data_IF_192669532650
#
_entry.id   IF_192669532650
#
_cell.length_a   1.000
_cell.length_b   1.000
_cell.length_c   1.000
_cell.angle_alpha   90.00
_cell.angle_beta   90.00
_cell.angle_gamma   90.00
#
_symmetry.space_group_name_H-M   'P 1'
#
loop_
_entity.id
_entity.type
_entity.pdbx_description
1 polymer ?
#
# COMPACT_ATOMS: atom_id res chain seq x y z
N UNK A 1 14.83 -6.75 -10.37
CA UNK A 1 14.87 -5.84 -8.35
C UNK A 1 13.89 -5.34 -8.86
N UNK A 2 12.78 -5.40 -7.56
CA UNK A 2 11.30 -5.07 -7.54
C UNK A 2 11.27 -3.42 -7.22
N UNK A 3 12.65 -3.01 -6.47
CA UNK A 3 12.06 -1.73 -5.88
C UNK A 3 12.63 -1.11 -7.05
N UNK A 4 13.76 -1.16 -8.21
CA UNK A 4 13.79 -0.59 -9.31
C UNK A 4 13.01 -0.07 -10.11
N UNK A 5 12.26 -1.61 -10.17
CA UNK A 5 11.13 -1.67 -11.33
C UNK A 5 10.26 -0.37 -11.04
N UNK A 6 9.60 -0.58 -9.88
CA UNK A 6 8.60 0.65 -8.89
C UNK A 6 9.14 2.45 -9.54
N UNK A 7 10.12 2.27 -9.28
CA UNK A 7 10.76 3.77 -9.47
C UNK A 7 10.69 3.88 -11.27
N UNK A 8 11.28 2.92 -11.59
CA UNK A 8 11.06 3.59 -13.36
C UNK A 8 10.22 3.48 -14.25
N UNK A 9 9.12 2.22 -13.67
CA UNK A 9 8.17 1.39 -14.75
C UNK A 9 6.93 2.52 -14.01
N UNK A 10 6.48 4.05 -14.38
CA UNK A 10 5.12 5.03 -13.86
C UNK A 10 4.56 5.59 -15.22
N UNK A 11 4.96 4.89 -16.52
CA UNK A 11 4.20 5.16 -17.69
C UNK A 11 2.66 4.54 -17.87
N UNK A 12 2.68 3.19 -17.14
CA UNK A 12 1.13 2.37 -17.09
C UNK A 12 0.36 3.03 -16.17
N UNK A 13 0.65 3.66 -14.93
CA UNK A 13 0.31 3.72 -13.77
C UNK A 13 -0.98 4.89 -13.97
N UNK A 14 -1.42 4.92 -13.21
CA UNK A 14 -3.35 5.51 -13.42
C UNK A 14 -3.15 7.11 -12.68
N UNK A 15 -2.37 6.59 -11.64
CA UNK A 15 -1.90 7.87 -10.81
C UNK A 15 -0.35 6.87 -9.68
N UNK A 16 0.76 7.23 -10.62
CA UNK A 16 2.44 7.20 -10.45
C UNK A 16 2.70 7.74 -9.53
N UNK A 17 2.17 9.36 -9.12
CA UNK A 17 2.95 10.10 -8.31
C UNK A 17 2.22 9.72 -6.70
N UNK A 18 1.07 9.39 -6.71
CA UNK A 18 0.36 8.56 -5.29
C UNK A 18 -0.12 10.30 -4.95
N UNK A 19 -1.10 11.21 -5.44
CA UNK A 19 -1.16 12.75 -5.08
C UNK A 19 -2.76 12.59 -4.29
N UNK A 20 -3.29 11.44 -3.91
CA UNK A 20 -3.79 11.19 -3.24
C UNK A 20 -4.31 10.83 -2.05
N UNK A 21 -3.96 12.00 -0.93
CA UNK A 21 -3.73 12.01 0.15
C UNK A 21 -4.89 11.83 1.10
N UNK A 22 -5.98 11.49 0.72
CA UNK A 22 -7.65 10.86 1.32
C UNK A 22 -7.09 9.49 1.67
N UNK A 23 -6.36 8.88 0.65
CA UNK A 23 -6.19 7.28 0.48
C UNK A 23 -4.79 6.79 0.90
N UNK A 24 -3.78 8.05 1.51
CA UNK A 24 -2.31 7.61 1.83
C UNK A 24 -1.96 8.37 2.60
N UNK A 25 -1.14 8.35 3.65
CA UNK A 25 -0.28 9.37 4.82
C UNK A 25 0.56 10.10 3.59
N UNK A 26 1.36 11.01 4.04
CA UNK A 26 2.16 11.88 3.20
C UNK A 26 3.30 11.13 2.62
N UNK A 27 4.44 10.71 3.68
CA UNK A 27 5.32 9.56 3.98
C UNK A 27 5.05 8.47 2.32
N UNK A 28 3.48 8.09 1.94
CA UNK A 28 3.59 7.34 1.04
C UNK A 28 4.13 7.85 -0.49
N UNK A 29 3.76 9.06 -0.16
CA UNK A 29 4.21 9.92 -1.63
C UNK A 29 5.29 9.53 -2.21
N UNK A 30 5.54 8.86 -2.65
CA UNK A 30 6.87 8.02 -3.05
C UNK A 30 6.81 6.82 -4.11
N UNK A 31 7.82 6.29 -4.73
CA UNK A 31 7.78 5.42 -5.66
C UNK A 31 7.31 3.93 -4.81
N UNK A 32 7.68 3.81 -3.76
CA UNK A 32 7.19 2.19 -3.26
C UNK A 32 5.95 2.26 -2.22
N UNK A 33 5.89 3.90 -2.00
CA UNK A 33 4.66 3.57 -1.12
C UNK A 33 4.53 3.15 0.08
N UNK A 34 5.83 3.66 0.45
CA UNK A 34 5.72 3.14 1.74
C UNK A 34 7.04 3.74 2.55
N UNK A 35 7.48 3.80 3.95
CA UNK A 35 8.04 4.24 4.79
C UNK A 35 9.98 3.76 4.08
N UNK A 36 10.09 2.22 3.96
CA UNK A 36 11.08 1.94 3.51
C UNK A 36 10.73 0.91 2.47
N UNK A 37 11.65 0.69 1.49
CA UNK A 37 11.14 0.54 0.41
C UNK A 37 11.25 -0.90 0.39
N UNK A 38 11.82 -1.71 1.42
CA UNK A 38 11.45 -3.16 1.61
C UNK A 38 9.92 -3.87 1.92
N UNK A 39 9.02 -2.71 2.63
CA UNK A 39 8.03 -3.55 3.11
C UNK A 39 7.15 -2.39 2.59
N UNK A 40 5.91 -2.53 1.87
CA UNK A 40 4.66 -2.41 1.25
C UNK A 40 3.61 -2.59 2.70
N UNK A 41 2.66 -1.42 2.67
CA UNK A 41 1.36 -2.01 3.83
C UNK A 41 0.20 -1.25 2.85
N UNK A 42 -0.72 -2.25 2.46
CA UNK A 42 -1.89 -1.64 2.29
C UNK A 42 -2.85 -2.43 2.47
N UNK A 43 -3.97 -1.60 2.45
CA UNK A 43 -5.60 -2.73 2.55
C UNK A 43 -6.03 -3.03 1.28
N UNK A 44 -5.85 -4.45 1.51
CA UNK A 44 -6.36 -5.75 0.93
C UNK A 44 -8.08 -5.95 -0.33
N UNK A 45 -8.41 -3.91 -0.21
CA UNK A 45 -9.47 -3.84 -0.84
C UNK A 45 -9.77 -3.12 -2.08
N UNK A 46 -9.98 -3.78 -3.20
CA UNK A 46 -10.36 -3.40 -4.79
C UNK A 46 -11.31 -2.03 -4.33
N UNK A 47 -10.30 -0.50 -4.99
CA UNK A 47 -11.33 0.52 -4.55
C UNK A 47 -12.27 0.32 -5.99
N UNK A 48 -12.33 -0.25 -6.65
CA UNK A 48 -13.61 -0.51 -7.68
C UNK A 48 -14.84 -0.47 -6.83
N UNK A 49 -14.82 -1.77 -6.40
CA UNK A 49 -16.20 -2.48 -5.51
C UNK A 49 -15.59 -3.10 -4.52
N UNK A 50 -14.47 -3.57 -3.89
CA UNK A 50 -14.15 -3.90 -2.39
C UNK A 50 -13.77 -5.69 -2.75
N UNK A 51 -13.75 -6.20 -3.82
CA UNK A 51 -13.22 -7.24 -3.95
C UNK A 51 -11.70 -7.27 -3.47
N UNK A 52 -10.83 -8.75 -2.96
CA UNK A 52 -9.70 -8.81 -2.58
C UNK A 52 -8.52 -9.32 -3.59
N UNK A 53 -7.96 -8.28 -4.25
CA UNK A 53 -6.91 -8.32 -5.23
C UNK A 53 -6.13 -9.67 -4.89
N UNK A 54 -5.44 -10.43 -5.78
CA UNK A 54 -4.30 -11.63 -5.64
C UNK A 54 -3.41 -11.25 -6.09
N UNK A 55 -2.35 -11.57 -5.53
CA UNK A 55 -0.82 -11.76 -6.09
C UNK A 55 -0.43 -12.75 -6.71
N UNK A 56 -0.10 -12.40 -7.55
CA UNK A 56 1.01 -12.99 -8.85
C UNK A 56 2.27 -12.71 -9.28
N UNK A 57 2.68 -14.11 -8.60
CA UNK A 57 4.44 -13.72 -8.57
C UNK A 57 4.91 -14.05 -10.27
N UNK A 58 4.40 -14.51 -11.41
CA UNK A 58 4.65 -14.29 -12.37
C UNK A 58 4.47 -13.36 -13.12
N UNK A 59 3.85 -11.94 -12.51
CA UNK A 59 3.71 -10.24 -13.27
C UNK A 59 4.25 -10.02 -12.13
N UNK A 60 4.62 -10.13 -10.67
CA UNK A 60 4.87 -9.40 -9.87
C UNK A 60 3.71 -8.60 -10.18
N UNK A 61 2.27 -8.43 -9.34
CA UNK A 61 1.71 -7.72 -9.72
C UNK A 61 -0.05 -8.26 -8.95
N UNK A 62 -0.82 -7.15 -8.31
CA UNK A 62 -1.95 -7.27 -7.50
C UNK A 62 -2.84 -7.53 -8.90
N UNK A 63 -3.67 -8.54 -8.72
CA UNK A 63 -4.95 -8.85 -9.91
C UNK A 63 -6.18 -8.84 -9.17
N UNK A 64 -7.22 -8.15 -9.49
CA UNK A 64 -8.61 -8.29 -9.06
C UNK A 64 -9.36 -9.26 -10.10
N UNK A 65 -9.52 -10.61 -9.55
CA UNK A 65 -10.54 -11.20 -11.16
C UNK A 65 -12.03 -10.80 -11.55
N UNK A 66 -12.55 -9.95 -10.26
CA UNK A 66 -14.42 -9.54 -10.46
C UNK A 66 -14.47 -8.70 -11.47
N UNK A 67 -13.47 -7.68 -12.16
CA UNK A 67 -13.54 -6.73 -13.41
C UNK A 67 -12.67 -6.76 -14.26
N UNK A 68 -11.05 -7.21 -13.66
CA UNK A 68 -9.85 -7.01 -14.56
C UNK A 68 -8.99 -5.80 -13.97
N UNK A 69 -9.06 -5.25 -12.66
CA UNK A 69 -8.26 -4.56 -12.12
C UNK A 69 -6.76 -5.29 -11.60
N UNK A 70 -5.62 -4.18 -12.05
CA UNK A 70 -4.80 -4.50 -11.92
C UNK A 70 -3.93 -3.00 -11.28
N UNK A 71 -2.91 -3.71 -9.78
CA UNK A 71 -2.35 -2.71 -9.03
C UNK A 71 -0.89 -3.25 -9.10
N UNK A 72 0.48 -2.22 -9.26
CA UNK A 72 1.70 -2.67 -9.32
C UNK A 72 1.98 -3.64 -7.73
N UNK A 73 3.54 -3.63 -7.18
CA UNK A 73 3.57 -4.48 -6.36
C UNK A 73 3.69 -2.84 -4.79
N UNK A 74 3.67 -2.23 -5.78
CA UNK A 74 3.20 -0.73 -4.54
C UNK A 74 2.27 -0.03 -4.45
N UNK A 75 0.88 -1.08 -5.25
CA UNK A 75 -0.53 -0.90 -5.00
C UNK A 75 -1.22 0.37 -5.92
N UNK A 76 -0.58 0.46 -6.76
CA UNK A 76 -0.59 1.63 -7.74
C UNK A 76 -1.49 1.00 -9.14
N UNK A 77 -2.56 1.50 -9.02
CA UNK A 77 -3.22 1.18 -10.35
C UNK A 77 -2.44 1.59 -11.30
N UNK A 78 -3.00 0.11 -12.40
CA UNK A 78 -2.71 0.51 -13.84
C UNK A 78 -3.73 1.59 -14.82
N UNK A 79 -3.18 2.21 -15.70
CA UNK A 79 -4.40 2.74 -16.87
C UNK A 79 -5.37 1.47 -17.49
N UNK A 80 -6.53 2.18 -17.81
CA UNK A 80 -7.10 1.87 -18.69
C UNK A 80 -8.39 0.50 -17.87
N UNK A 81 -7.95 0.40 -16.12
CA UNK A 81 -8.61 -0.87 -16.02
C UNK A 81 -9.49 0.09 -14.96
N UNK A 82 -10.81 -1.11 -14.16
CA UNK A 82 -12.35 -0.25 -13.69
C UNK A 82 -12.03 0.39 -12.40
N UNK A 83 -11.01 -0.19 -11.75
CA UNK A 83 -10.51 0.21 -10.67
C UNK A 83 -10.04 2.17 -10.74
N UNK A 84 -10.53 3.03 -10.13
CA UNK A 84 -10.39 4.31 -10.40
C UNK A 84 -9.21 5.05 -9.42
N UNK A 85 -8.55 4.02 -8.45
CA UNK A 85 -7.43 4.42 -7.37
C UNK A 85 -6.93 3.76 -7.01
N UNK A 86 -5.91 4.03 -6.43
CA UNK A 86 -4.72 3.41 -5.87
C UNK A 86 -4.86 2.50 -4.85
N UNK A 87 -4.32 1.29 -4.07
CA UNK A 87 -4.66 0.87 -3.21
C UNK A 87 -4.50 1.58 -1.73
N UNK A 88 -5.25 1.78 -1.08
CA UNK A 88 -4.92 2.54 0.17
C UNK A 88 -4.11 2.12 1.19
N UNK A 89 -3.28 3.34 1.90
CA UNK A 89 -1.75 3.03 2.60
C UNK A 89 -2.59 3.55 3.79
N UNK A 90 -2.45 2.33 4.86
CA UNK A 90 -3.19 2.95 6.32
C UNK A 90 -2.20 3.43 7.23
N UNK A 91 -2.20 4.62 7.91
CA UNK A 91 -1.26 5.17 8.62
C UNK A 91 -0.58 3.60 9.48
N UNK A 92 1.05 3.82 9.83
CA UNK A 92 1.34 2.65 10.40
C UNK A 92 3.12 3.40 10.56
N UNK A 93 3.64 3.18 12.19
CA UNK A 93 4.81 3.14 12.66
C UNK A 93 5.90 1.98 12.91
N UNK A 94 6.84 2.03 12.73
CA UNK A 94 7.62 1.38 13.11
C UNK A 94 7.93 1.32 15.13
N UNK A 95 7.89 0.26 15.21
CA UNK A 95 8.00 0.13 17.07
C UNK A 95 9.51 -0.23 17.40
N UNK A 96 10.05 -1.06 15.97
CA UNK A 96 11.30 -1.72 15.97
C UNK A 96 11.86 -2.00 14.73
N UNK A 97 12.74 -2.22 14.09
CA UNK A 97 13.48 -3.19 12.92
C UNK A 97 12.67 -4.07 12.53
N UNK A 98 11.81 -4.78 13.16
CA UNK A 98 11.15 -5.94 12.76
C UNK A 98 9.80 -6.29 13.41
N UNK A 99 9.48 -5.05 13.96
CA UNK A 99 7.61 -5.16 14.67
C UNK A 99 6.94 -3.53 13.98
N UNK A 100 6.30 -3.72 13.90
CA UNK A 100 5.20 -2.59 13.21
C UNK A 100 3.71 -2.57 13.84
N UNK A 101 3.13 -1.17 13.77
CA UNK A 101 1.52 -0.60 14.12
C UNK A 101 1.07 -0.38 12.84
N UNK A 102 -0.24 -1.12 13.24
CA UNK A 102 -0.82 -0.26 11.47
C UNK A 102 -2.46 0.48 12.40
N UNK A 103 -2.64 1.46 11.73
CA UNK A 103 -3.66 2.68 12.61
C UNK A 103 -2.81 3.87 13.08
N UNK A 104 -1.61 3.83 13.59
CA UNK A 104 -0.90 4.68 14.31
C UNK A 104 0.37 5.25 13.49
N UNK A 105 -0.08 6.65 13.41
CA UNK A 105 1.27 7.67 12.85
C UNK A 105 2.54 7.49 13.57
N UNK A 106 3.58 8.69 13.29
CA UNK A 106 4.69 8.73 13.86
C UNK A 106 4.04 10.13 14.67
N UNK A 107 3.48 10.90 14.76
CA UNK A 107 2.77 12.10 15.15
C UNK A 107 1.94 11.78 16.62
N UNK A 108 1.41 10.56 16.08
CA UNK A 108 0.39 10.41 17.25
C UNK A 108 1.08 8.66 18.00
N UNK A 109 2.18 8.55 17.57
CA UNK A 109 2.73 7.20 18.79
C UNK A 109 2.51 7.52 19.91
N UNK A 110 2.79 8.86 20.82
CA UNK A 110 2.93 8.50 22.03
C UNK A 110 1.50 8.52 22.49
N UNK A 111 0.43 8.80 21.42
CA UNK A 111 -1.46 8.96 22.42
C UNK A 111 -1.95 7.48 21.74
N UNK A 112 -0.67 6.82 20.83
CA UNK A 112 -1.29 5.25 21.29
C UNK A 112 -2.26 4.75 22.56
N UNK A 113 -3.57 4.17 22.35
CA UNK A 113 -3.23 3.77 24.10
C UNK A 113 -2.54 2.63 24.37
N UNK A 114 -2.20 2.55 25.69
CA UNK A 114 -1.10 1.30 26.19
C UNK A 114 -1.37 0.19 25.79
N UNK A 115 -0.49 0.53 25.01
CA UNK A 115 -0.17 -1.02 23.44
C UNK A 115 -0.16 -2.28 25.08
N UNK A 116 -1.48 -2.90 25.61
CA UNK A 116 -1.78 -3.80 26.19
C UNK A 116 -0.72 -4.81 26.05
N UNK A 117 0.45 -5.36 26.83
CA UNK A 117 1.13 -6.50 26.77
C UNK A 117 0.52 -8.44 26.36
N UNK A 118 -0.88 -7.96 26.20
CA UNK A 118 -1.42 -9.22 26.02
C UNK A 118 -2.37 -9.71 24.68
N UNK A 119 -2.01 -8.68 23.86
CA UNK A 119 -2.73 -9.11 22.22
C UNK A 119 -2.29 -9.04 21.01
N UNK A 120 -2.17 -10.42 20.42
CA UNK A 120 -2.46 -10.72 18.88
C UNK A 120 -1.25 -10.29 17.96
N UNK A 121 0.06 -11.23 18.55
CA UNK A 121 1.21 -11.17 17.46
C UNK A 121 0.37 -12.19 16.24
N UNK A 122 0.44 -11.91 14.91
CA UNK A 122 0.78 -12.23 13.79
C UNK A 122 2.04 -12.87 13.73
#
# INVERSE_FOLDING_TARGET
DDIRRLENEQDDLADAASEDLDRQPEYARNPWRSRKPELGVYIGICTHLGCSPKYRDDEGDFYCPCHGSRFDLAGRVVKGVPAPDNLDVPPYSYLSDTEIIVGVDDENLAAAPDLDDSTERA
#
